data_IF_084740743512
#
_entry.id   IF_084740743512
#
_cell.length_a   1.000
_cell.length_b   1.000
_cell.length_c   1.000
_cell.angle_alpha   90.00
_cell.angle_beta   90.00
_cell.angle_gamma   90.00
#
_symmetry.space_group_name_H-M   'P 1'
#
loop_
_entity.id
_entity.type
_entity.pdbx_description
1 polymer ?
#
# COMPACT_ATOMS: atom_id res chain seq x y z
N UNK A 1 20.21 -3.67 -27.08
CA UNK A 1 19.70 -3.26 -26.14
C UNK A 1 20.57 -3.42 -24.80
N UNK A 2 20.52 -1.88 -24.14
CA UNK A 2 21.58 -1.37 -23.16
C UNK A 2 20.35 -2.09 -21.73
N UNK A 3 20.57 -2.56 -20.51
CA UNK A 3 20.17 -2.26 -19.32
C UNK A 3 21.04 -1.86 -18.13
N UNK A 4 20.72 -0.99 -17.88
CA UNK A 4 21.59 -0.26 -16.46
C UNK A 4 20.66 -0.04 -15.25
N UNK A 5 21.23 -1.30 -14.23
CA UNK A 5 20.52 -0.62 -12.95
C UNK A 5 20.97 0.02 -12.17
N UNK A 6 20.06 1.38 -11.49
CA UNK A 6 20.20 2.51 -11.18
C UNK A 6 20.12 2.88 -9.73
N UNK A 7 20.89 2.27 -8.94
CA UNK A 7 20.75 1.97 -7.38
C UNK A 7 20.49 2.90 -6.56
N UNK A 8 20.63 4.19 -7.03
CA UNK A 8 19.82 5.58 -6.54
C UNK A 8 18.39 5.64 -6.12
N UNK A 9 17.82 5.17 -7.47
CA UNK A 9 16.24 4.95 -7.82
C UNK A 9 15.76 3.64 -7.64
N UNK A 10 16.36 2.52 -7.66
CA UNK A 10 16.13 1.22 -7.74
C UNK A 10 15.15 1.56 -9.22
N UNK A 11 15.88 1.56 -10.23
CA UNK A 11 15.32 1.73 -11.26
C UNK A 11 15.86 0.76 -12.33
N UNK A 12 14.93 0.12 -13.15
CA UNK A 12 15.72 0.19 -14.52
C UNK A 12 15.70 0.41 -15.53
N UNK A 13 16.85 1.06 -16.13
CA UNK A 13 16.59 1.23 -17.72
C UNK A 13 17.02 0.99 -18.77
N UNK A 14 15.92 0.70 -19.76
CA UNK A 14 15.55 0.57 -20.81
C UNK A 14 16.38 1.49 -21.89
N UNK A 15 16.95 1.20 -23.18
CA UNK A 15 17.75 1.55 -23.94
C UNK A 15 17.50 1.02 -25.31
N UNK A 16 17.16 1.03 -26.10
CA UNK A 16 16.99 0.57 -27.59
C UNK A 16 17.53 1.32 -28.72
N UNK A 17 18.54 0.57 -29.03
CA UNK A 17 19.53 1.10 -30.42
C UNK A 17 19.24 0.67 -31.71
N UNK A 18 19.35 1.78 -32.38
CA UNK A 18 19.58 0.85 -33.83
C UNK A 18 20.35 2.27 -34.58
N UNK A 19 21.68 1.66 -35.31
CA UNK A 19 22.20 2.51 -36.12
C UNK A 19 22.80 3.52 -34.74
N UNK A 20 23.27 2.76 -33.97
CA UNK A 20 24.36 3.66 -32.78
C UNK A 20 23.45 4.95 -32.58
N UNK A 21 21.98 4.92 -32.83
CA UNK A 21 20.82 5.92 -32.37
C UNK A 21 20.02 5.51 -31.19
N UNK A 22 20.04 5.78 -30.47
CA UNK A 22 18.72 5.29 -29.11
C UNK A 22 17.25 5.92 -30.01
N UNK A 23 16.63 4.98 -30.09
CA UNK A 23 15.18 4.65 -30.24
C UNK A 23 14.23 4.93 -29.71
N UNK A 24 14.45 4.46 -28.27
CA UNK A 24 13.52 4.03 -27.44
C UNK A 24 14.47 4.06 -26.36
N UNK A 25 13.88 5.06 -24.90
CA UNK A 25 15.13 4.90 -23.87
C UNK A 25 13.38 4.94 -22.93
N UNK A 26 13.43 3.78 -22.30
CA UNK A 26 12.40 4.30 -20.77
C UNK A 26 12.77 3.36 -19.58
N UNK A 27 12.73 4.24 -18.65
CA UNK A 27 12.82 4.33 -16.84
C UNK A 27 11.74 3.63 -16.23
N UNK A 28 11.73 2.90 -16.03
CA UNK A 28 11.06 2.32 -14.79
C UNK A 28 11.50 2.20 -13.67
N UNK A 29 11.11 3.46 -12.52
CA UNK A 29 11.35 3.21 -11.06
C UNK A 29 11.00 2.44 -10.52
N UNK A 30 11.16 1.28 -9.55
CA UNK A 30 10.75 0.38 -9.10
C UNK A 30 10.77 1.34 -7.63
N UNK A 31 10.81 2.48 -7.50
CA UNK A 31 10.45 3.00 -6.07
C UNK A 31 8.85 3.29 -6.08
N UNK A 32 8.63 3.67 -7.11
CA UNK A 32 7.29 4.73 -7.58
C UNK A 32 6.80 3.57 -8.95
N UNK A 33 6.06 2.66 -8.95
CA UNK A 33 5.75 1.53 -10.45
C UNK A 33 4.64 2.21 -10.70
N UNK A 34 4.39 2.27 -12.11
CA UNK A 34 2.98 2.83 -12.30
C UNK A 34 1.60 1.67 -12.11
N UNK A 35 0.86 2.23 -11.81
CA UNK A 35 -0.62 1.51 -10.80
C UNK A 35 -0.90 0.72 -12.46
N UNK A 36 -1.32 -0.26 -11.49
CA UNK A 36 -1.82 -1.73 -11.90
C UNK A 36 -3.45 -1.46 -12.15
N UNK A 37 -4.20 -1.47 -13.50
CA UNK A 37 -5.73 -1.68 -13.09
C UNK A 37 -6.15 -2.60 -14.18
N UNK A 38 -7.05 -2.83 -13.21
CA UNK A 38 -8.02 -3.91 -14.27
C UNK A 38 -9.40 -3.45 -14.05
N UNK A 39 -9.91 -3.60 -15.55
CA UNK A 39 -11.18 -3.21 -15.74
C UNK A 39 -12.19 -4.37 -15.39
N UNK A 40 -13.56 -3.78 -14.72
CA UNK A 40 -14.41 -4.59 -13.94
C UNK A 40 -15.56 -4.58 -15.03
N UNK A 41 -15.88 -5.37 -15.53
CA UNK A 41 -17.19 -5.49 -16.58
C UNK A 41 -18.59 -5.33 -15.72
N UNK A 42 -19.34 -5.00 -16.23
CA UNK A 42 -20.81 -4.85 -15.70
C UNK A 42 -21.51 -5.51 -16.66
N UNK A 43 -22.43 -6.46 -16.67
CA UNK A 43 -23.15 -7.19 -17.55
C UNK A 43 -24.22 -5.63 -17.46
N UNK A 44 -24.87 -5.18 -18.87
CA UNK A 44 -26.48 -4.48 -19.32
C UNK A 44 -26.07 -3.39 -18.79
N UNK A 45 -24.50 -2.74 -18.54
CA UNK A 45 -24.28 -1.14 -17.97
C UNK A 45 -23.41 -0.64 -18.89
N UNK A 46 -23.11 0.14 -19.41
CA UNK A 46 -22.68 1.08 -20.29
C UNK A 46 -21.06 1.86 -19.51
N UNK A 47 -21.32 1.76 -18.33
CA UNK A 47 -19.77 2.30 -17.63
C UNK A 47 -19.02 1.31 -17.59
N UNK A 48 -17.37 2.10 -17.72
CA UNK A 48 -16.40 1.66 -17.79
C UNK A 48 -16.09 2.25 -15.95
N UNK A 49 -15.37 1.07 -15.18
CA UNK A 49 -15.19 1.01 -14.06
C UNK A 49 -13.71 0.29 -14.44
N UNK A 50 -13.09 1.00 -13.70
CA UNK A 50 -11.36 0.18 -13.48
C UNK A 50 -11.26 0.28 -11.94
N UNK A 51 -10.51 -0.59 -11.43
CA UNK A 51 -10.03 -0.46 -9.99
C UNK A 51 -8.57 -0.84 -10.74
N UNK A 52 -7.84 0.42 -9.95
CA UNK A 52 -6.23 -0.02 -9.85
C UNK A 52 -5.54 0.14 -8.69
N UNK A 53 -4.70 -0.98 -8.34
CA UNK A 53 -3.50 -0.90 -7.30
C UNK A 53 -2.39 -0.07 -7.29
N UNK A 54 -2.00 0.75 -6.38
CA UNK A 54 -1.02 2.02 -6.72
C UNK A 54 0.26 1.41 -5.93
N UNK A 55 0.99 0.87 -5.67
CA UNK A 55 2.12 0.92 -4.91
C UNK A 55 3.20 2.31 -5.47
N UNK A 56 3.64 2.81 -3.67
CA UNK A 56 4.25 3.87 -3.63
C UNK A 56 5.53 3.62 -2.64
N UNK A 57 6.51 4.44 -2.58
CA UNK A 57 7.40 4.59 -1.86
C UNK A 57 8.05 3.18 -1.37
N UNK A 58 8.57 2.63 -2.75
CA UNK A 58 9.20 1.25 -2.28
C UNK A 58 10.60 1.34 -2.27
N UNK A 59 11.13 1.33 -1.26
CA UNK A 59 12.80 1.23 -0.74
C UNK A 59 13.05 -0.04 0.27
N UNK A 60 14.08 -0.44 -0.10
CA UNK A 60 14.92 -1.65 1.31
C UNK A 60 15.96 -1.00 2.25
N UNK A 61 15.64 -1.19 2.96
CA UNK A 61 16.06 -0.21 4.71
C UNK A 61 17.10 -1.70 4.83
N UNK A 62 18.25 -1.79 4.84
CA UNK A 62 19.40 -3.22 5.20
C UNK A 62 18.79 -4.01 4.34
N UNK A 63 18.43 -4.99 5.18
CA UNK A 63 17.67 -6.63 4.52
C UNK A 63 16.04 -6.84 4.54
N UNK A 64 15.00 -5.71 5.10
CA UNK A 64 14.33 -5.56 5.10
C UNK A 64 13.35 -4.61 3.71
N UNK A 65 12.19 -4.74 2.91
CA UNK A 65 11.86 -4.30 1.99
C UNK A 65 10.27 -3.53 2.75
N UNK A 66 10.64 -2.26 1.98
CA UNK A 66 9.10 -1.19 2.62
C UNK A 66 8.56 -1.50 1.26
N UNK A 67 6.76 -0.89 1.21
CA UNK A 67 6.24 -0.44 0.37
C UNK A 67 4.76 -0.48 0.84
N UNK A 68 3.90 0.63 0.03
CA UNK A 68 2.91 1.25 0.67
C UNK A 68 1.86 0.66 -0.43
N UNK A 69 0.78 0.86 -0.50
CA UNK A 69 -0.41 0.48 -1.53
C UNK A 69 -1.61 1.42 -1.32
N UNK A 70 -2.26 1.79 -2.29
CA UNK A 70 -3.12 2.36 -2.53
C UNK A 70 -4.46 1.70 -3.57
N UNK A 71 -5.58 2.10 -3.20
CA UNK A 71 -6.57 1.43 -4.10
C UNK A 71 -7.30 2.31 -4.54
N UNK A 72 -7.68 2.76 -5.76
CA UNK A 72 -7.83 3.86 -7.19
C UNK A 72 -9.20 3.03 -7.16
N UNK A 73 -10.79 3.88 -7.41
CA UNK A 73 -11.78 3.09 -8.20
C UNK A 73 -11.98 4.39 -9.45
N UNK A 74 -11.73 4.46 -10.83
CA UNK A 74 -12.13 4.89 -11.78
C UNK A 74 -13.72 4.68 -12.81
N UNK A 75 -14.26 5.56 -12.99
CA UNK A 75 -15.32 5.62 -13.27
C UNK A 75 -15.13 6.54 -14.60
N UNK A 76 -15.36 6.03 -16.07
CA UNK A 76 -14.71 6.55 -17.43
C UNK A 76 -13.05 7.05 -17.30
N UNK A 77 -12.87 6.77 -16.94
CA UNK A 77 -10.76 7.38 -16.68
C UNK A 77 -11.15 8.59 -15.42
N UNK A 78 -12.17 8.27 -14.81
CA UNK A 78 -12.18 9.88 -13.54
C UNK A 78 -12.08 9.26 -11.96
N UNK A 79 -10.99 9.24 -11.67
CA UNK A 79 -10.86 8.93 -9.63
C UNK A 79 -12.14 9.37 -9.40
N UNK A 80 -12.80 8.09 -8.44
CA UNK A 80 -14.31 8.60 -8.17
C UNK A 80 -13.76 8.39 -6.49
N UNK A 81 -12.86 7.39 -6.16
CA UNK A 81 -13.01 6.68 -5.12
C UNK A 81 -10.90 6.21 -4.63
N UNK A 82 -10.61 6.80 -3.73
CA UNK A 82 -8.91 6.48 -3.23
C UNK A 82 -9.46 6.04 -1.50
N UNK A 83 -8.60 4.67 -1.66
CA UNK A 83 -8.60 3.89 -0.60
C UNK A 83 -6.58 3.95 -0.14
N UNK A 84 -6.85 4.52 0.95
CA UNK A 84 -5.15 4.36 1.43
C UNK A 84 -5.00 3.32 2.70
N UNK A 85 -4.09 2.39 1.92
CA UNK A 85 -3.90 1.34 3.02
C UNK A 85 -2.09 1.37 3.66
N UNK A 86 -2.16 0.90 4.62
CA UNK A 86 -0.64 1.17 5.69
C UNK A 86 0.36 0.42 4.78
N UNK A 87 1.86 0.98 4.92
CA UNK A 87 2.65 0.41 4.04
C UNK A 87 3.13 -1.16 4.98
N UNK A 88 3.66 -2.18 4.00
CA UNK A 88 4.16 -3.22 4.22
C UNK A 88 6.07 -3.29 4.67
N UNK A 89 6.57 -3.37 5.78
CA UNK A 89 7.88 -3.17 5.75
C UNK A 89 7.74 -5.34 6.34
N UNK A 90 8.70 -5.98 5.18
CA UNK A 90 8.94 -7.63 4.92
C UNK A 90 10.52 -8.03 5.06
N UNK A 91 11.15 -8.74 5.91
CA UNK A 91 12.69 -9.36 5.62
C UNK A 91 12.70 -10.08 6.33
N UNK A 92 14.03 -10.42 6.55
CA UNK A 92 14.68 -11.98 7.62
C UNK A 92 13.90 -11.61 9.01
N UNK A 93 13.45 -10.04 9.48
CA UNK A 93 13.23 -9.86 11.00
C UNK A 93 11.33 -9.85 10.80
N UNK A 94 10.66 -10.19 9.74
CA UNK A 94 9.57 -10.69 9.85
C UNK A 94 8.43 -9.63 8.98
N UNK A 95 7.14 -9.67 9.13
CA UNK A 95 6.57 -8.20 8.43
C UNK A 95 6.14 -7.39 9.62
N UNK A 96 6.00 -6.32 9.36
CA UNK A 96 5.66 -5.14 9.97
C UNK A 96 4.35 -4.11 8.90
N UNK A 97 3.61 -3.67 9.76
CA UNK A 97 2.47 -2.53 9.24
C UNK A 97 2.61 -1.35 9.67
N UNK A 98 2.85 -0.73 8.84
CA UNK A 98 3.41 0.89 9.64
C UNK A 98 2.41 1.95 8.43
N UNK A 99 2.01 2.80 9.28
CA UNK A 99 0.85 3.78 8.87
C UNK A 99 2.06 4.50 7.92
N UNK A 100 0.98 5.19 7.05
CA UNK A 100 2.19 5.94 6.05
C UNK A 100 2.62 7.46 6.68
N UNK A 101 1.97 7.76 7.44
CA UNK A 101 2.50 9.25 8.18
C UNK A 101 3.81 8.76 8.85
N UNK A 102 4.06 7.54 9.71
CA UNK A 102 5.00 7.21 10.43
C UNK A 102 6.28 6.87 9.35
N UNK A 103 6.62 7.24 8.23
CA UNK A 103 8.34 7.39 7.87
C UNK A 103 8.56 5.86 7.75
N UNK A 104 8.36 5.00 8.08
CA UNK A 104 8.97 3.49 7.78
C UNK A 104 9.43 3.03 9.39
N UNK A 105 8.80 4.19 10.44
CA UNK A 105 8.96 3.85 11.85
C UNK A 105 10.86 4.00 11.91
N UNK A 106 11.79 4.79 11.23
CA UNK A 106 13.24 5.42 11.52
C UNK A 106 12.63 6.60 12.07
N UNK A 107 14.02 6.84 13.45
CA UNK A 107 13.13 7.97 14.34
C UNK A 107 13.48 9.22 13.37
N UNK A 108 12.94 9.53 13.27
CA UNK A 108 13.08 11.00 12.92
C UNK A 108 13.95 11.91 14.38
N UNK A 109 14.38 13.38 14.02
CA UNK A 109 15.15 13.78 15.09
C UNK A 109 13.93 13.92 16.44
N UNK A 110 14.47 13.24 17.42
CA UNK A 110 13.61 12.98 18.64
C UNK A 110 12.53 13.60 19.26
N UNK A 111 10.81 13.57 18.89
CA UNK A 111 10.06 14.02 19.40
C UNK A 111 9.69 12.70 20.34
N UNK A 112 10.21 13.33 21.79
CA UNK A 112 9.48 11.92 22.97
C UNK A 112 7.77 11.66 22.43
N UNK A 113 7.83 10.77 21.93
CA UNK A 113 5.93 9.81 22.15
C UNK A 113 6.34 8.68 23.22
N UNK A 114 5.52 9.04 24.24
CA UNK A 114 5.25 8.30 25.12
C UNK A 114 4.69 6.72 24.54
N UNK A 115 5.10 5.59 24.71
CA UNK A 115 3.92 4.24 24.12
C UNK A 115 2.91 3.96 25.42
N UNK A 116 2.08 4.99 24.96
CA UNK A 116 0.11 4.62 25.76
C UNK A 116 -0.22 3.19 24.57
N UNK A 117 0.22 2.29 25.27
CA UNK A 117 -0.26 1.33 25.42
C UNK A 117 -1.93 1.10 26.12
N UNK A 118 -2.65 0.67 25.67
CA UNK A 118 -3.92 1.06 25.60
C UNK A 118 -5.03 0.39 24.80
N UNK A 119 -4.56 -0.50 24.95
CA UNK A 119 -5.55 -1.91 24.81
C UNK A 119 -6.41 -2.20 25.98
N UNK A 120 -6.97 -1.73 26.80
CA UNK A 120 -7.73 -1.69 27.55
C UNK A 120 -9.35 -2.60 27.30
N UNK A 121 -9.25 -3.62 27.44
CA UNK A 121 -10.64 -4.42 27.12
C UNK A 121 -11.48 -4.13 28.37
N UNK A 122 -12.38 -3.80 28.05
CA UNK A 122 -14.04 -3.70 29.18
C UNK A 122 -14.63 -5.07 29.41
N UNK A 123 -14.01 -5.59 30.72
CA UNK A 123 -14.92 -7.01 30.69
C UNK A 123 -16.45 -6.74 30.49
N UNK A 124 -17.13 -7.52 29.85
CA UNK A 124 -18.91 -7.87 30.07
C UNK A 124 -19.13 -8.04 31.18
N UNK A 125 -19.68 -7.86 31.90
CA UNK A 125 -20.42 -8.03 33.11
C UNK A 125 -21.92 -8.09 32.57
N UNK A 126 -22.35 -9.88 31.89
CA UNK A 126 -24.05 -9.92 32.23
C UNK A 126 -25.04 -9.82 33.54
N UNK A 127 -25.72 -8.67 33.32
CA UNK A 127 -26.76 -8.68 34.21
C UNK A 127 -28.05 -10.20 33.86
N UNK A 128 -27.68 -11.20 34.75
CA UNK A 128 -29.14 -12.37 34.64
C UNK A 128 -30.49 -11.37 35.66
N UNK A 129 -31.01 -10.95 34.34
CA UNK A 129 -32.42 -10.69 35.34
C UNK A 129 -32.99 -12.39 35.62
N UNK A 130 -33.27 -12.40 37.04
CA UNK A 130 -34.42 -13.36 37.40
C UNK A 130 -35.43 -13.24 37.45
N UNK A 131 -35.96 -13.66 35.88
CA UNK A 131 -37.61 -13.98 36.06
C UNK A 131 -38.31 -14.33 37.35
N UNK A 132 -39.30 -13.57 38.05
CA UNK A 132 -39.84 -14.45 39.03
C UNK A 132 -41.19 -15.64 38.31
N UNK A 133 -41.24 -16.52 39.27
CA UNK A 133 -41.61 -17.61 39.08
C UNK A 133 -43.63 -17.58 39.19
N UNK A 134 -43.77 -17.57 38.05
CA UNK A 134 -45.16 -17.66 38.17
C UNK A 134 -46.00 -18.60 39.31
N UNK A 135 -46.77 -18.73 40.28
CA UNK A 135 -47.63 -19.40 41.15
C UNK A 135 -48.53 -19.63 40.62
N UNK A 136 -48.83 -21.21 40.02
CA UNK A 136 -49.96 -21.92 40.15
C UNK A 136 -50.08 -23.23 40.64
#
# INVERSE_FOLDING_TARGET
>A
MNFTYVPENFGINMDVFMNNKSIYSNAFSAKNPPPLCIPIPIPYIPLQIETCARLFDIYTPGSNLHMCLDFETRILRTTVLVLHFDCIRMGLDGFALLKPEDGGGLPGPAVVVEEEDIDVYDEVTEIKYKNPKSVH
#
